data_IF_462905586452
#
_entry.id   IF_462905586452
#
_cell.length_a   1.000
_cell.length_b   1.000
_cell.length_c   1.000
_cell.angle_alpha   90.00
_cell.angle_beta   90.00
_cell.angle_gamma   90.00
#
_symmetry.space_group_name_H-M   'P 1'
#
loop_
_entity.id
_entity.type
_entity.pdbx_description
1 polymer ?
#
# COMPACT_ATOMS: atom_id res chain seq x y z
N UNK A 1 22.68 15.87 -9.54
CA UNK A 1 23.39 14.85 -9.69
C UNK A 1 23.10 13.68 -9.93
N UNK A 2 23.26 12.66 -10.70
CA UNK A 2 22.90 11.06 -11.07
C UNK A 2 23.43 10.19 -9.96
N UNK A 3 22.52 9.64 -8.99
CA UNK A 3 23.13 8.75 -8.56
C UNK A 3 23.47 7.45 -8.74
N UNK A 4 24.79 7.18 -8.37
CA UNK A 4 25.65 5.59 -8.86
C UNK A 4 25.13 4.38 -8.11
N UNK A 5 23.75 4.04 -8.65
CA UNK A 5 23.50 2.73 -7.91
C UNK A 5 23.22 1.94 -9.41
N UNK A 6 23.31 0.57 -8.57
CA UNK A 6 23.50 -0.91 -9.37
C UNK A 6 21.74 -0.98 -10.08
N UNK A 7 21.52 -1.24 -11.41
CA UNK A 7 20.41 -1.20 -12.15
C UNK A 7 19.45 -2.30 -11.32
N UNK A 8 18.00 -2.79 -10.92
CA UNK A 8 17.69 -3.82 -10.52
C UNK A 8 17.07 -4.24 -11.96
N UNK A 9 16.64 -5.25 -12.00
CA UNK A 9 15.81 -6.15 -13.02
C UNK A 9 14.10 -5.70 -12.54
N UNK A 10 13.46 -5.55 -13.95
CA UNK A 10 11.86 -5.41 -13.88
C UNK A 10 11.47 -6.93 -12.98
N UNK A 11 10.72 -6.52 -12.13
CA UNK A 11 9.73 -7.81 -11.73
C UNK A 11 8.78 -8.11 -12.55
N UNK A 12 8.32 -7.62 -13.80
CA UNK A 12 7.39 -8.16 -15.14
C UNK A 12 8.36 -9.02 -15.69
N UNK A 13 9.69 -8.40 -16.01
CA UNK A 13 10.34 -8.80 -17.60
C UNK A 13 11.63 -9.57 -16.87
N UNK A 14 12.08 -9.40 -15.88
CA UNK A 14 13.24 -9.46 -15.53
C UNK A 14 14.17 -8.59 -16.38
N UNK A 15 14.13 -8.10 -17.01
CA UNK A 15 15.35 -6.85 -17.93
C UNK A 15 15.30 -5.73 -16.83
N UNK A 16 16.69 -5.07 -17.06
CA UNK A 16 17.85 -4.32 -16.44
C UNK A 16 16.70 -3.07 -16.70
N UNK A 17 16.30 -2.23 -15.75
CA UNK A 17 15.71 -1.23 -15.53
C UNK A 17 16.53 0.33 -15.64
N UNK A 18 15.67 0.85 -16.41
CA UNK A 18 16.91 2.35 -16.71
C UNK A 18 16.39 3.38 -15.47
N UNK A 19 17.81 4.09 -15.28
CA UNK A 19 16.86 5.20 -13.88
C UNK A 19 16.49 6.97 -14.88
N UNK A 20 15.39 7.33 -14.49
CA UNK A 20 14.83 8.34 -15.38
C UNK A 20 14.48 9.18 -14.57
N UNK A 21 15.10 10.55 -14.37
CA UNK A 21 14.48 12.07 -13.64
C UNK A 21 12.95 12.18 -13.45
N UNK A 22 12.88 12.28 -12.60
CA UNK A 22 11.40 12.72 -11.73
C UNK A 22 11.52 14.31 -10.79
N UNK A 23 10.54 14.82 -10.93
CA UNK A 23 10.79 15.65 -9.82
C UNK A 23 9.54 14.95 -8.50
N UNK A 24 9.74 14.90 -7.37
CA UNK A 24 9.64 14.19 -6.02
C UNK A 24 9.20 15.35 -5.35
N UNK A 25 8.22 15.39 -4.59
CA UNK A 25 7.61 16.41 -3.36
C UNK A 25 7.59 15.44 -2.40
N UNK A 26 8.50 16.43 -1.11
CA UNK A 26 9.00 15.92 -0.31
C UNK A 26 8.38 16.71 0.98
N UNK A 27 7.00 16.15 1.52
CA UNK A 27 5.87 16.99 2.79
C UNK A 27 6.37 17.00 3.95
N UNK A 28 6.89 17.43 4.42
CA UNK A 28 7.34 17.58 6.14
C UNK A 28 6.38 18.76 7.06
N UNK A 29 5.42 18.44 7.70
CA UNK A 29 4.44 18.80 8.04
C UNK A 29 3.23 19.68 7.42
N UNK A 30 3.91 21.11 7.48
CA UNK A 30 2.96 22.06 6.80
C UNK A 30 3.44 22.38 5.14
N UNK A 31 5.04 22.05 5.29
CA UNK A 31 6.39 22.38 4.48
C UNK A 31 5.99 21.45 3.25
N UNK A 32 6.76 22.03 2.14
CA UNK A 32 6.34 20.93 0.68
C UNK A 32 7.69 21.55 0.43
N UNK A 33 8.43 20.51 -0.20
CA UNK A 33 10.21 20.95 -1.31
C UNK A 33 9.81 19.89 -2.44
N UNK A 34 9.43 20.80 -3.52
CA UNK A 34 10.27 19.58 -4.59
C UNK A 34 11.55 19.78 -4.81
N UNK A 35 11.88 18.51 -4.88
CA UNK A 35 13.55 17.71 -5.30
C UNK A 35 13.46 17.13 -6.74
N UNK A 36 14.37 17.51 -7.19
CA UNK A 36 14.64 16.99 -8.79
C UNK A 36 15.21 15.04 -8.18
N UNK A 37 14.44 14.67 -8.31
CA UNK A 37 14.84 12.70 -7.96
C UNK A 37 14.79 11.95 -8.80
N UNK A 38 14.75 10.85 -8.61
CA UNK A 38 14.95 9.75 -9.88
C UNK A 38 14.17 8.64 -9.55
N UNK A 39 13.47 7.58 -10.94
CA UNK A 39 12.85 5.95 -10.24
C UNK A 39 13.21 5.51 -11.36
N UNK A 40 13.04 4.12 -11.20
CA UNK A 40 13.24 2.98 -11.70
C UNK A 40 12.47 2.62 -13.23
N UNK A 41 12.62 3.00 -14.21
CA UNK A 41 11.23 2.80 -15.35
C UNK A 41 11.85 1.45 -16.05
N UNK A 42 10.85 0.28 -16.29
CA UNK A 42 11.18 -0.35 -17.03
C UNK A 42 11.58 -0.36 -18.88
N UNK A 43 12.80 -0.52 -19.04
CA UNK A 43 13.20 -0.44 -20.68
C UNK A 43 12.26 -0.70 -21.66
N UNK A 44 11.75 -2.35 -21.04
CA UNK A 44 10.82 -2.90 -21.90
C UNK A 44 8.76 -2.16 -21.89
N UNK A 45 8.82 -1.54 -21.50
CA UNK A 45 7.52 -0.78 -21.20
C UNK A 45 6.40 -1.77 -20.87
N UNK A 46 6.47 -2.33 -19.86
CA UNK A 46 5.79 -2.89 -18.93
C UNK A 46 4.86 -2.12 -18.64
N UNK A 47 3.56 -2.32 -17.89
CA UNK A 47 2.69 -1.95 -17.36
C UNK A 47 2.83 -2.18 -15.85
N UNK A 48 2.58 -1.63 -15.50
CA UNK A 48 2.28 -1.87 -14.09
C UNK A 48 1.07 -2.03 -13.25
N UNK A 49 1.98 -3.91 -12.70
CA UNK A 49 0.74 -4.56 -12.14
C UNK A 49 -0.13 -4.21 -11.51
N UNK A 50 -0.28 -3.60 -10.48
CA UNK A 50 -1.43 -2.98 -9.78
C UNK A 50 -2.62 -1.63 -10.65
N UNK A 51 -1.52 -1.08 -10.90
CA UNK A 51 -2.47 0.53 -11.98
C UNK A 51 -2.54 0.29 -13.05
N UNK A 52 -2.17 -0.82 -14.31
CA UNK A 52 -1.91 -0.97 -15.73
C UNK A 52 -0.99 -0.20 -16.04
N UNK A 53 -0.84 0.93 -15.35
CA UNK A 53 0.13 2.28 -16.54
C UNK A 53 1.32 1.93 -16.78
N UNK A 54 1.42 2.02 -17.97
CA UNK A 54 3.03 1.93 -18.69
C UNK A 54 3.65 3.32 -19.35
N UNK A 55 5.24 3.28 -18.93
CA UNK A 55 5.67 1.97 -18.44
C UNK A 55 5.75 1.93 -17.38
N UNK A 56 6.28 0.84 -16.41
CA UNK A 56 6.19 0.41 -15.43
C UNK A 56 7.70 1.21 -14.88
N UNK A 57 7.23 1.78 -13.19
CA UNK A 57 8.07 2.61 -12.69
C UNK A 57 8.02 2.11 -11.26
N UNK A 58 9.17 2.31 -10.56
CA UNK A 58 9.54 1.95 -8.90
C UNK A 58 10.90 2.67 -8.48
N UNK A 59 10.53 1.86 -7.17
CA UNK A 59 11.91 2.74 -6.34
C UNK A 59 11.85 1.52 -5.64
N UNK A 60 13.84 1.27 -5.59
CA UNK A 60 14.30 0.69 -4.42
C UNK A 60 14.51 1.00 -3.00
N UNK A 61 14.73 -0.29 -2.31
CA UNK A 61 15.33 0.99 -0.55
C UNK A 61 16.35 1.98 -0.68
N UNK A 62 17.12 1.52 -1.82
CA UNK A 62 18.72 2.29 -2.12
C UNK A 62 18.32 3.58 -3.29
N UNK A 63 17.23 3.46 -3.73
CA UNK A 63 16.96 4.66 -4.24
C UNK A 63 16.14 5.71 -3.54
N UNK A 64 15.04 4.81 -2.45
CA UNK A 64 14.87 5.89 -1.61
C UNK A 64 15.42 6.46 -0.79
N UNK A 65 16.41 6.04 -0.30
CA UNK A 65 17.23 6.82 1.19
C UNK A 65 18.92 7.68 -0.06
N UNK A 66 18.63 7.27 -1.08
CA UNK A 66 19.63 8.34 -2.17
C UNK A 66 18.71 9.36 -1.69
N UNK A 67 17.36 9.32 -2.39
CA UNK A 67 16.49 10.54 -2.33
C UNK A 67 16.12 11.12 -1.16
N UNK A 68 16.10 10.44 -0.09
CA UNK A 68 15.95 11.16 1.10
C UNK A 68 17.18 11.95 1.66
N UNK A 69 18.63 11.83 1.31
CA UNK A 69 19.19 12.43 1.83
C UNK A 69 19.63 13.60 1.31
N UNK A 70 19.32 13.52 -0.23
CA UNK A 70 19.11 14.70 -1.37
C UNK A 70 17.86 15.78 -0.97
N UNK A 71 17.16 15.31 -0.24
CA UNK A 71 16.05 16.09 0.19
C UNK A 71 16.60 16.64 1.63
N UNK A 72 17.22 16.01 2.05
CA UNK A 72 17.79 16.37 3.67
C UNK A 72 18.52 17.69 3.45
N UNK A 73 19.55 17.44 2.42
CA UNK A 73 20.62 18.76 1.91
C UNK A 73 19.56 19.65 1.32
N UNK A 74 18.53 19.57 0.82
CA UNK A 74 18.07 20.73 -0.29
C UNK A 74 16.97 21.53 0.65
N UNK A 75 16.95 20.99 1.82
CA UNK A 75 15.70 21.45 3.21
C UNK A 75 16.54 22.12 3.97
N UNK A 76 17.50 21.58 4.25
CA UNK A 76 18.47 22.72 4.96
C UNK A 76 18.85 24.09 4.25
N UNK A 77 19.45 23.66 2.83
CA UNK A 77 19.37 25.30 2.18
C UNK A 77 18.95 25.89 2.12
N UNK A 78 17.51 25.30 1.90
CA UNK A 78 15.85 26.02 1.72
C UNK A 78 15.56 26.78 3.01
N UNK A 79 15.28 26.05 3.94
CA UNK A 79 14.70 26.56 5.25
C UNK A 79 16.07 26.52 6.55
N UNK A 80 17.11 26.24 5.87
CA UNK A 80 18.11 26.28 7.36
C UNK A 80 17.78 25.97 9.01
N UNK A 81 17.22 24.43 8.53
CA UNK A 81 16.74 23.63 9.69
C UNK A 81 17.06 21.99 8.74
N UNK A 82 17.24 21.28 9.68
CA UNK A 82 17.38 19.72 9.42
C UNK A 82 16.08 19.11 9.02
N UNK A 83 15.90 18.28 7.94
CA UNK A 83 14.52 17.95 7.39
C UNK A 83 14.22 16.76 8.61
N UNK A 84 12.65 17.33 9.09
CA UNK A 84 12.17 16.59 9.79
C UNK A 84 12.28 15.14 9.26
N UNK A 85 11.62 14.00 10.07
CA UNK A 85 11.20 12.53 10.11
C UNK A 85 10.30 12.56 9.18
N UNK A 86 10.29 11.27 8.51
CA UNK A 86 9.06 11.23 7.25
C UNK A 86 7.56 10.91 8.22
N UNK A 87 6.70 11.37 8.87
CA UNK A 87 5.30 10.26 9.27
C UNK A 87 5.09 9.69 8.89
N UNK A 88 5.58 9.06 7.46
CA UNK A 88 4.88 7.79 6.66
C UNK A 88 4.48 6.18 7.65
N UNK A 89 5.56 6.15 8.48
CA UNK A 89 5.13 5.04 9.15
C UNK A 89 4.42 5.11 10.51
N UNK A 90 3.56 6.28 10.01
CA UNK A 90 2.91 6.65 11.83
C UNK A 90 1.59 6.65 11.51
N UNK A 91 1.42 6.62 10.23
CA UNK A 91 -0.55 5.73 9.86
C UNK A 91 -1.32 4.11 9.34
N UNK A 92 -0.34 3.52 10.55
CA UNK A 92 -1.13 2.15 10.21
C UNK A 92 -2.49 2.52 11.19
N UNK A 93 -3.50 3.78 11.21
CA UNK A 93 -4.66 3.80 11.39
C UNK A 93 -5.05 2.18 12.35
N UNK A 94 -5.17 1.25 13.06
CA UNK A 94 -5.62 0.05 13.09
C UNK A 94 -7.21 0.13 12.33
N UNK A 95 -7.26 -0.54 11.33
CA UNK A 95 -8.19 -1.08 10.95
C UNK A 95 -9.29 -1.10 11.76
N UNK A 96 -10.41 -0.60 12.53
CA UNK A 96 -11.39 -0.92 13.49
C UNK A 96 -12.93 -1.61 12.70
N UNK A 97 -12.27 -3.15 12.59
CA UNK A 97 -13.40 -3.93 12.02
C UNK A 97 -14.48 -4.27 13.27
N UNK A 98 -15.46 -3.08 13.06
CA UNK A 98 -16.77 -2.77 13.65
C UNK A 98 -17.59 -3.67 13.50
N UNK A 99 -17.42 -4.70 14.03
CA UNK A 99 -19.10 -5.89 14.19
C UNK A 99 -20.70 -5.18 14.00
N UNK A 100 -21.12 -5.15 13.43
CA UNK A 100 -22.66 -4.60 12.90
C UNK A 100 -23.23 -5.70 13.00
N UNK A 101 -24.34 -6.00 14.66
CA UNK A 101 -25.51 -7.01 14.74
C UNK A 101 -26.02 -6.52 13.48
N UNK A 102 -26.54 -7.18 12.79
CA UNK A 102 -27.95 -6.75 11.85
C UNK A 102 -29.45 -8.72 11.70
N UNK A 103 -30.22 -7.93 11.98
CA UNK A 103 -31.52 -8.36 12.01
C UNK A 103 -31.62 -9.10 10.49
N UNK A 104 -31.68 -10.60 10.14
CA UNK A 104 -32.29 -11.05 9.13
C UNK A 104 -33.22 -11.36 9.13
N UNK A 105 -34.18 -11.27 8.40
CA UNK A 105 -35.83 -11.96 8.19
C UNK A 105 -35.15 -13.24 7.37
N UNK A 106 -36.42 -14.24 7.42
CA UNK A 106 -35.94 -15.67 6.71
C UNK A 106 -35.72 -16.02 5.33
N UNK A 107 -36.23 -15.00 5.25
CA UNK A 107 -35.97 -15.34 3.16
C UNK A 107 -34.80 -14.45 3.04
N UNK A 108 -33.76 -13.78 3.78
CA UNK A 108 -33.10 -12.76 3.38
C UNK A 108 -31.69 -13.33 4.18
N UNK A 109 -31.85 -14.38 5.47
CA UNK A 109 -30.73 -15.64 5.67
C UNK A 109 -30.55 -16.75 4.66
N UNK A 110 -32.37 -17.31 3.75
CA UNK A 110 -31.87 -18.05 3.16
C UNK A 110 -30.67 -17.98 1.68
N UNK A 111 -31.26 -16.56 1.51
CA UNK A 111 -30.43 -15.79 0.32
C UNK A 111 -28.72 -15.61 0.29
N UNK A 112 -28.87 -15.26 1.76
CA UNK A 112 -27.21 -14.99 2.22
C UNK A 112 -26.76 -16.55 2.26
N UNK A 113 -27.31 -17.68 2.78
CA UNK A 113 -26.75 -18.97 2.81
C UNK A 113 -26.28 -19.90 1.20
N UNK A 114 -26.87 -19.09 0.30
CA UNK A 114 -27.24 -19.98 -1.01
C UNK A 114 -26.18 -18.78 -1.51
N UNK A 115 -26.10 -17.40 -1.24
CA UNK A 115 -24.53 -17.16 -1.35
C UNK A 115 -23.14 -17.19 -1.20
N UNK A 116 -23.22 -18.34 -0.23
CA UNK A 116 -22.02 -18.52 0.85
C UNK A 116 -21.37 -19.56 0.33
N UNK A 117 -22.14 -20.16 -0.61
CA UNK A 117 -21.68 -21.73 -0.78
C UNK A 117 -20.78 -22.45 0.05
N UNK A 118 -21.46 -24.04 -0.04
CA UNK A 118 -21.24 -25.00 0.75
C UNK A 118 -20.28 -24.60 2.17
N UNK A 119 -20.79 -24.11 2.99
CA UNK A 119 -20.14 -24.16 4.16
C UNK A 119 -21.20 -24.71 5.52
N UNK A 120 -22.07 -25.57 5.40
CA UNK A 120 -23.44 -24.95 6.28
C UNK A 120 -23.80 -26.33 7.83
N UNK A 121 -22.69 -26.39 7.54
CA UNK A 121 -23.10 -27.61 9.20
C UNK A 121 -22.27 -26.33 10.47
N UNK A 122 -21.81 -25.32 10.26
CA UNK A 122 -21.38 -24.46 11.48
C UNK A 122 -22.82 -23.72 12.52
N UNK A 123 -23.18 -23.24 11.24
CA UNK A 123 -24.15 -22.20 11.86
C UNK A 123 -25.87 -22.65 12.52
N UNK A 124 -25.93 -23.93 11.56
CA UNK A 124 -27.08 -24.70 12.35
C UNK A 124 -26.93 -25.62 13.28
N UNK A 125 -25.79 -25.36 14.27
CA UNK A 125 -25.32 -26.38 15.22
C UNK A 125 -25.91 -25.05 16.55
N UNK A 126 -25.57 -23.31 16.07
CA UNK A 126 -25.55 -22.68 16.65
C UNK A 126 -26.84 -21.80 17.53
N UNK A 127 -27.70 -22.20 16.13
CA UNK A 127 -28.93 -22.34 15.89
C UNK A 127 -30.49 -23.13 16.57
N UNK A 128 -29.75 -24.03 17.01
CA UNK A 128 -30.57 -25.18 17.72
C UNK A 128 -30.71 -24.90 19.26
N UNK A 129 -31.92 -24.69 19.83
CA UNK A 129 -32.42 -24.24 21.24
C UNK A 129 -32.01 -25.58 22.15
N UNK A 130 -31.36 -25.23 23.50
CA UNK A 130 -31.20 -25.77 24.19
C UNK A 130 -32.33 -26.58 24.82
N UNK A 131 -32.23 -28.17 24.22
CA UNK A 131 -33.00 -29.11 24.92
C UNK A 131 -33.03 -29.45 26.53
N UNK A 132 -34.42 -28.55 27.07
CA UNK A 132 -34.31 -28.61 28.54
C UNK A 132 -34.16 -30.33 28.63
N UNK A 133 -33.25 -30.88 29.34
CA UNK A 133 -33.91 -32.24 29.78
C UNK A 133 -34.63 -32.03 31.27
N UNK A 134 -35.72 -32.84 30.72
CA UNK A 134 -36.83 -33.00 32.57
C UNK A 134 -36.34 -34.57 33.03
N UNK A 135 -35.19 -34.33 34.25
CA UNK A 135 -35.10 -35.00 35.06
C UNK A 135 -35.01 -34.81 36.62
#
# INVERSE_FOLDING_TARGET
MKPTLTPPPCACCGQTAELVPKLTRFRRGERVLPVEGYLWRCAHGCADPDTGDAPYEFSTPALMAWEEARAAEAWLERFGEPMPPSKRAQQVAARRTVRVPVLLTRDEAARLDELRGDRPQFLRQLLSPPSRRVG
#
